data_IF_616239310349
#
_entry.id   IF_616239310349
#
_cell.length_a   1.000
_cell.length_b   1.000
_cell.length_c   1.000
_cell.angle_alpha   90.00
_cell.angle_beta   90.00
_cell.angle_gamma   90.00
#
_symmetry.space_group_name_H-M   'P 1'
#
loop_
_entity.id
_entity.type
_entity.pdbx_description
1 polymer ?
#
# COMPACT_ATOMS: atom_id res chain seq x y z
N UNK A 1 19.12 1.34 -1.99
CA UNK A 1 18.08 1.80 -1.12
C UNK A 1 16.89 2.40 -1.11
N UNK A 2 15.80 2.35 -1.27
CA UNK A 2 14.23 3.55 -1.22
C UNK A 2 14.37 4.64 -0.32
N UNK A 3 14.43 5.70 -1.01
CA UNK A 3 14.35 6.72 -0.45
C UNK A 3 12.80 6.87 0.32
N UNK A 4 12.57 7.93 0.82
CA UNK A 4 11.16 8.59 1.44
C UNK A 4 10.23 8.65 0.39
N UNK A 5 11.04 9.38 -0.25
CA UNK A 5 10.18 9.39 -1.53
C UNK A 5 9.82 8.17 -2.41
N UNK A 6 10.33 7.47 -2.70
CA UNK A 6 10.24 6.60 -3.38
C UNK A 6 8.85 5.69 -2.53
N UNK A 7 9.58 5.23 -1.37
CA UNK A 7 8.38 5.04 -0.41
C UNK A 7 7.35 5.59 -0.36
N UNK A 8 7.07 6.83 -0.26
CA UNK A 8 5.55 7.58 -0.43
C UNK A 8 5.00 7.06 -1.87
N UNK A 9 5.33 7.35 -2.60
CA UNK A 9 4.79 7.13 -3.98
C UNK A 9 4.74 5.31 -4.12
N UNK A 10 5.07 4.51 -3.69
CA UNK A 10 4.38 3.04 -3.69
C UNK A 10 3.62 3.48 -2.61
N UNK A 11 3.54 4.21 -1.71
CA UNK A 11 1.90 3.84 -0.98
C UNK A 11 0.99 4.42 -1.65
N UNK A 12 1.32 5.40 -2.30
CA UNK A 12 0.36 5.92 -2.69
C UNK A 12 -0.28 5.46 -3.90
N UNK A 13 0.43 4.57 -4.96
CA UNK A 13 0.07 3.45 -5.77
C UNK A 13 -0.36 2.69 -5.61
N UNK A 14 -0.12 2.03 -3.73
CA UNK A 14 -1.27 0.63 -3.34
C UNK A 14 -2.40 1.60 -3.10
N UNK A 15 -2.47 2.28 -2.53
CA UNK A 15 -3.88 3.26 -1.72
C UNK A 15 -4.44 3.21 -3.08
N UNK A 16 -4.40 3.91 -4.46
CA UNK A 16 -5.31 4.39 -5.50
C UNK A 16 -5.41 2.15 -5.90
N UNK A 17 -4.56 1.07 -5.90
CA UNK A 17 -5.03 0.26 -6.21
C UNK A 17 -6.24 -0.38 -5.33
N UNK A 18 -5.77 -0.11 -4.02
CA UNK A 18 -7.16 -0.20 -3.01
C UNK A 18 -8.42 -0.32 -3.50
N UNK A 19 -8.58 1.08 -3.61
CA UNK A 19 -9.77 2.06 -3.69
C UNK A 19 -10.34 1.17 -5.33
N UNK A 20 -9.39 0.62 -6.82
CA UNK A 20 -9.80 0.40 -7.56
C UNK A 20 -10.60 -1.13 -6.88
N UNK A 21 -9.95 -1.87 -6.20
CA UNK A 21 -10.42 -3.06 -6.26
C UNK A 21 -11.28 -3.34 -5.87
N UNK A 22 -11.87 -2.15 -4.38
CA UNK A 22 -13.02 -1.97 -3.64
C UNK A 22 -14.22 -1.79 -4.88
N UNK A 23 -13.71 -1.57 -6.03
CA UNK A 23 -14.96 -1.42 -7.17
C UNK A 23 -15.22 -2.64 -8.29
N UNK A 24 -14.47 -3.16 -8.07
CA UNK A 24 -14.33 -4.55 -8.79
C UNK A 24 -16.08 -5.10 -8.05
N UNK A 25 -15.49 -6.42 -9.43
CA UNK A 25 -17.18 -6.87 -8.71
C UNK A 25 -16.93 -8.22 -8.31
N UNK A 26 -15.30 -8.78 -8.58
CA UNK A 26 -14.90 -10.15 -8.69
C UNK A 26 -14.58 -9.98 -6.70
N UNK A 27 -15.24 -10.09 -5.96
CA UNK A 27 -15.20 -10.46 -4.27
C UNK A 27 -14.18 -11.19 -4.03
N UNK A 28 -14.38 -12.38 -4.03
CA UNK A 28 -13.33 -12.96 -3.00
C UNK A 28 -11.66 -12.62 -3.82
N UNK A 29 -11.85 -12.40 -5.04
CA UNK A 29 -10.35 -12.05 -5.73
C UNK A 29 -9.95 -10.76 -5.16
N UNK A 30 -11.11 -10.04 -4.94
CA UNK A 30 -10.54 -8.34 -3.91
C UNK A 30 -10.36 -8.66 -2.93
N UNK A 31 -10.81 -9.65 -2.16
CA UNK A 31 -10.13 -9.74 -1.02
C UNK A 31 -9.38 -10.39 -0.51
N UNK A 32 -8.58 -11.30 -1.05
CA UNK A 32 -6.88 -11.90 -1.42
C UNK A 32 -6.57 -10.41 -1.71
N UNK A 33 -6.30 -9.90 -2.82
CA UNK A 33 -5.63 -8.80 -2.95
C UNK A 33 -5.85 -7.25 -2.33
N UNK A 34 -6.92 -7.06 -1.68
CA UNK A 34 -6.84 -6.23 -0.63
C UNK A 34 -5.96 -6.04 0.46
N UNK A 35 -6.20 -7.67 1.06
CA UNK A 35 -5.60 -7.79 1.93
C UNK A 35 -4.03 -8.22 2.26
N UNK A 36 -3.40 -8.83 0.37
CA UNK A 36 -1.93 -8.66 0.34
C UNK A 36 -1.82 -6.37 0.48
N UNK A 37 -2.56 -5.83 -0.19
CA UNK A 37 -2.29 -4.52 -0.17
C UNK A 37 -2.08 -3.95 1.26
N UNK A 38 -3.48 -4.57 1.76
CA UNK A 38 -3.43 -3.77 3.30
C UNK A 38 -1.82 -4.07 4.05
N UNK A 39 -1.37 -5.54 4.08
CA UNK A 39 0.02 -5.64 4.60
C UNK A 39 1.71 -4.64 4.03
N UNK A 40 1.34 -5.03 2.78
CA UNK A 40 2.58 -4.11 1.73
C UNK A 40 2.41 -2.52 2.68
N UNK A 41 1.01 -1.99 3.05
CA UNK A 41 0.40 -1.09 3.08
C UNK A 41 1.35 -0.07 4.37
N UNK A 42 1.03 -1.13 5.24
CA UNK A 42 1.36 -1.58 6.60
C UNK A 42 2.84 -1.00 6.50
N UNK A 43 3.89 -2.07 6.04
CA UNK A 43 4.81 -2.13 5.84
C UNK A 43 5.71 -0.81 5.60
N UNK A 44 5.05 -0.39 4.54
CA UNK A 44 5.59 0.85 3.88
C UNK A 44 5.14 2.11 4.44
N UNK A 45 4.44 2.36 5.32
CA UNK A 45 3.94 3.29 6.61
C UNK A 45 4.83 3.05 8.18
N UNK A 46 5.73 1.55 8.20
CA UNK A 46 6.47 1.60 8.93
C UNK A 46 7.58 2.22 8.18
N UNK A 47 7.88 2.06 7.18
CA UNK A 47 9.35 2.27 6.87
C UNK A 47 9.79 3.91 6.67
N UNK A 48 8.49 4.01 6.37
CA UNK A 48 8.26 5.97 5.86
C UNK A 48 8.39 6.44 7.44
N UNK A 49 7.96 6.04 8.39
CA UNK A 49 8.26 6.61 10.00
C UNK A 49 9.67 6.61 10.13
N UNK A 50 9.99 5.18 10.25
CA UNK A 50 11.27 5.01 10.51
C UNK A 50 12.33 6.42 10.15
N UNK A 51 12.13 6.02 8.50
CA UNK A 51 13.01 7.42 7.81
C UNK A 51 13.22 8.73 8.81
N UNK A 52 11.40 8.99 8.73
CA UNK A 52 11.11 10.82 9.39
C UNK A 52 11.82 11.21 10.53
N UNK A 53 11.87 9.85 11.11
CA UNK A 53 12.41 9.97 12.63
C UNK A 53 14.03 10.71 12.75
N UNK A 54 14.53 9.55 11.79
CA UNK A 54 16.43 9.72 11.98
C UNK A 54 16.98 10.55 13.09
#
# INVERSE_FOLDING_TARGET
>A
MARRDDLMEALDAIETGMCRIKESRDIWQNELVYALCQGVRLLLMEEIRKKKRR
#
